data_IF_895198639069
#
_entry.id   IF_895198639069
#
_cell.length_a   1.000
_cell.length_b   1.000
_cell.length_c   1.000
_cell.angle_alpha   90.00
_cell.angle_beta   90.00
_cell.angle_gamma   90.00
#
_symmetry.space_group_name_H-M   'P 1'
#
loop_
_entity.id
_entity.type
_entity.pdbx_description
1 polymer ?
#
# COMPACT_ATOMS: atom_id res chain seq x y z
N UNK A 1 -23.61 -0.67 0.98
CA UNK A 1 -22.50 -0.90 1.80
C UNK A 1 -21.72 -1.68 1.05
N UNK A 2 -20.47 -0.91 1.58
CA UNK A 2 -19.25 -2.16 0.40
C UNK A 2 -18.97 -3.41 0.72
N UNK A 3 -18.68 -4.64 -0.14
CA UNK A 3 -18.34 -5.33 0.16
C UNK A 3 -16.45 -5.65 0.31
N UNK A 4 -16.12 -6.14 0.97
CA UNK A 4 -14.93 -6.29 1.24
C UNK A 4 -14.84 -8.35 0.72
N UNK A 5 -13.57 -7.97 -0.17
CA UNK A 5 -12.97 -9.21 -0.69
C UNK A 5 -12.47 -10.16 0.48
N UNK A 6 -12.37 -9.80 1.55
CA UNK A 6 -11.86 -10.88 2.20
C UNK A 6 -12.06 -10.21 4.36
N UNK A 7 -12.26 -10.86 5.05
CA UNK A 7 -12.61 -10.80 6.42
C UNK A 7 -11.10 -9.82 6.76
N UNK A 8 -9.85 -10.44 6.83
CA UNK A 8 -9.39 -9.31 6.93
C UNK A 8 -9.00 -7.50 6.34
N UNK A 9 -9.52 -7.56 5.26
CA UNK A 9 -9.67 -6.34 4.55
C UNK A 9 -10.90 -5.81 5.27
N UNK A 10 -11.71 -6.06 5.63
CA UNK A 10 -13.11 -5.78 6.27
C UNK A 10 -12.71 -4.97 7.93
N UNK A 11 -11.88 -5.68 8.28
CA UNK A 11 -11.10 -5.33 9.88
C UNK A 11 -10.35 -4.25 9.47
N UNK A 12 -9.18 -4.29 8.83
CA UNK A 12 -8.39 -2.79 8.08
C UNK A 12 -9.18 -1.73 7.92
N UNK A 13 -10.76 -2.03 6.95
CA UNK A 13 -11.51 -0.90 6.65
C UNK A 13 -11.60 -0.24 7.93
N UNK A 14 -12.55 -1.31 9.11
CA UNK A 14 -13.39 -1.22 10.24
C UNK A 14 -12.08 0.02 11.34
N UNK A 15 -11.12 -0.66 10.90
CA UNK A 15 -9.84 0.35 11.98
C UNK A 15 -9.71 1.18 10.94
N UNK A 16 -9.59 1.88 10.22
CA UNK A 16 -9.86 3.02 8.81
C UNK A 16 -10.80 4.06 9.59
N UNK A 17 -11.77 3.53 9.32
CA UNK A 17 -13.00 4.45 10.09
C UNK A 17 -13.13 4.70 11.31
N UNK A 18 -12.81 3.43 12.14
CA UNK A 18 -12.96 4.35 13.50
C UNK A 18 -11.79 4.74 13.76
N UNK A 19 -10.96 5.70 13.13
CA UNK A 19 -9.68 6.23 13.59
C UNK A 19 -9.82 7.57 12.67
N UNK A 20 -10.92 7.56 11.81
CA UNK A 20 -11.24 8.79 10.62
C UNK A 20 -10.06 8.87 10.10
N UNK A 21 -9.10 7.77 9.23
CA UNK A 21 -8.07 7.96 8.71
C UNK A 21 -8.81 7.66 6.91
N UNK A 22 -9.39 8.72 6.22
CA UNK A 22 -10.18 8.63 4.78
C UNK A 22 -8.93 7.68 3.93
N UNK A 23 -9.80 6.23 3.56
CA UNK A 23 -9.10 5.40 2.31
C UNK A 23 -10.54 5.25 0.81
N UNK A 24 -9.80 5.03 0.18
CA UNK A 24 -10.82 4.54 -1.09
C UNK A 24 -10.35 3.09 -1.29
N UNK A 25 -11.08 2.11 -1.00
CA UNK A 25 -11.19 0.82 -1.65
C UNK A 25 -11.30 0.19 -3.61
N UNK A 26 -10.72 -0.13 -3.48
CA UNK A 26 -10.09 -0.85 -4.55
C UNK A 26 -10.16 0.53 -5.57
N UNK A 27 -8.90 1.14 -5.62
CA UNK A 27 -9.02 2.47 -6.12
C UNK A 27 -8.32 1.74 -7.44
N UNK A 28 -8.11 2.17 -8.67
CA UNK A 28 -7.75 1.91 -9.94
C UNK A 28 -6.10 2.17 -10.17
N UNK A 29 -5.53 1.82 -10.21
CA UNK A 29 -3.83 2.75 -10.44
C UNK A 29 -3.50 1.91 -11.79
N UNK A 30 -3.09 2.71 -12.85
CA UNK A 30 -2.19 2.69 -14.23
C UNK A 30 -0.97 2.26 -13.49
N UNK A 31 -0.92 0.93 -13.92
CA UNK A 31 0.84 0.53 -14.04
C UNK A 31 1.16 -0.09 -15.36
N UNK A 32 2.36 0.62 -15.52
CA UNK A 32 3.30 0.47 -16.72
C UNK A 32 4.33 -0.96 -16.11
N UNK A 33 3.86 -2.19 -16.66
CA UNK A 33 4.09 -3.71 -16.53
C UNK A 33 5.67 -3.70 -17.91
N UNK A 34 6.54 -3.75 -17.59
CA UNK A 34 7.42 -4.50 -18.43
C UNK A 34 7.73 -6.02 -18.59
N UNK A 35 7.23 -6.67 -19.89
CA UNK A 35 7.43 -8.04 -19.63
C UNK A 35 8.79 -8.44 -19.83
N UNK A 36 9.05 -9.85 -19.68
CA UNK A 36 10.46 -10.41 -20.39
C UNK A 36 11.15 -10.45 -21.70
N UNK A 37 10.34 -9.63 -22.40
CA UNK A 37 10.54 -8.99 -23.63
C UNK A 37 10.35 -7.70 -23.94
N UNK A 38 11.04 -7.35 -23.08
CA UNK A 38 10.78 -5.30 -22.75
C UNK A 38 9.50 -4.82 -23.81
N UNK A 39 8.61 -5.47 -24.08
CA UNK A 39 7.20 -5.34 -24.00
C UNK A 39 6.55 -4.25 -23.18
N UNK A 40 6.30 -2.99 -23.21
CA UNK A 40 5.73 -2.23 -22.52
C UNK A 40 4.36 -2.61 -22.61
N UNK A 41 3.25 -3.06 -20.96
CA UNK A 41 2.12 -3.13 -21.19
C UNK A 41 1.29 -2.79 -20.35
N UNK A 42 0.51 -1.59 -20.24
CA UNK A 42 -0.04 -0.65 -19.20
C UNK A 42 -1.39 -1.66 -18.89
N UNK A 43 -1.80 -1.72 -17.74
CA UNK A 43 -2.67 -2.48 -16.82
C UNK A 43 -3.18 -1.42 -15.93
N UNK A 44 -4.35 -1.62 -15.04
CA UNK A 44 -5.19 -1.14 -14.18
C UNK A 44 -4.96 -2.34 -13.16
N UNK A 45 -4.24 -1.97 -12.16
CA UNK A 45 -4.15 -3.03 -10.74
C UNK A 45 -5.38 -2.28 -9.48
N UNK A 46 -5.82 -3.16 -9.09
CA UNK A 46 -6.87 -2.58 -7.67
C UNK A 46 -5.61 -2.76 -6.26
N UNK A 47 -4.93 -2.00 -5.92
CA UNK A 47 -4.50 -2.32 -4.59
C UNK A 47 -5.99 -2.56 -3.68
N UNK A 48 -6.07 -3.02 -2.38
CA UNK A 48 -6.93 -2.82 -1.65
C UNK A 48 -7.15 -1.60 -0.80
N UNK A 49 -6.43 -1.08 -0.74
CA UNK A 49 -6.56 0.19 0.00
C UNK A 49 -5.73 1.44 -0.83
N UNK A 50 -6.20 2.71 -1.08
CA UNK A 50 -5.56 4.29 -0.93
C UNK A 50 -6.01 4.98 -0.21
N UNK A 51 -5.07 5.41 0.24
CA UNK A 51 -4.73 6.47 1.78
C UNK A 51 -4.35 7.62 0.76
N UNK A 52 -5.32 8.62 -0.17
CA UNK A 52 -5.32 9.69 -0.75
C UNK A 52 -4.52 10.71 -0.84
N UNK A 53 -4.53 11.38 1.06
CA UNK A 53 -4.04 12.21 1.20
C UNK A 53 -2.61 12.26 1.78
N UNK A 54 -2.34 10.47 1.85
CA UNK A 54 -0.76 10.17 2.13
C UNK A 54 -0.10 9.93 1.44
N UNK A 55 -0.63 9.69 0.09
CA UNK A 55 -0.43 8.73 -1.11
C UNK A 55 0.67 7.08 -0.86
N UNK A 56 0.18 6.85 0.06
CA UNK A 56 0.41 5.14 0.53
C UNK A 56 -1.00 4.53 0.54
N UNK A 57 -0.59 3.32 -0.29
CA UNK A 57 -1.45 1.82 -0.33
C UNK A 57 -1.24 0.93 0.89
N UNK A 58 -2.56 0.29 1.20
CA UNK A 58 -2.36 -0.65 2.11
C UNK A 58 -2.74 -1.92 1.15
N UNK A 59 -2.04 -2.65 1.50
CA UNK A 59 -2.09 -4.32 0.71
C UNK A 59 -2.78 -5.20 1.69
N UNK A 60 -3.25 -6.42 1.90
CA UNK A 60 -3.62 -6.93 2.53
C UNK A 60 -3.18 -8.77 1.91
N UNK A 61 -2.11 -9.27 2.68
CA UNK A 61 -1.39 -10.54 1.82
C UNK A 61 -1.85 -11.70 2.94
N UNK A 62 -3.25 -12.08 2.48
CA UNK A 62 -3.91 -13.22 3.28
C UNK A 62 -3.68 -14.43 2.88
N UNK A 63 -3.06 -14.66 1.70
CA UNK A 63 -2.12 -16.02 1.75
C UNK A 63 -0.35 -15.92 1.90
N UNK A 64 0.38 -17.01 2.52
CA UNK A 64 1.93 -16.77 2.70
C UNK A 64 2.14 -18.42 2.59
N UNK A 65 3.55 -18.45 1.79
CA UNK A 65 4.32 -20.03 1.84
C UNK A 65 3.29 -20.26 0.17
N UNK A 66 2.78 -19.46 -0.63
CA UNK A 66 3.13 -20.12 -2.26
C UNK A 66 4.24 -19.52 -3.11
N UNK A 67 5.10 -19.73 -3.26
CA UNK A 67 6.00 -19.26 -4.19
C UNK A 67 5.39 -18.27 -5.47
N UNK A 68 4.54 -18.11 -6.15
CA UNK A 68 4.28 -17.93 -7.01
C UNK A 68 2.91 -16.77 -6.89
N UNK A 69 2.41 -16.61 -5.70
CA UNK A 69 1.94 -15.60 -4.37
C UNK A 69 3.26 -14.87 -4.08
N UNK A 70 4.17 -14.97 -4.10
CA UNK A 70 5.45 -14.06 -3.26
C UNK A 70 5.97 -13.38 -4.64
N UNK A 71 6.29 -13.83 -5.69
CA UNK A 71 6.39 -13.23 -6.78
C UNK A 71 5.70 -12.20 -7.29
N UNK A 72 4.29 -12.43 -7.26
CA UNK A 72 3.18 -11.40 -7.56
C UNK A 72 3.30 -10.24 -6.39
N UNK A 73 3.55 -10.19 -5.17
CA UNK A 73 3.41 -9.44 -3.93
C UNK A 73 4.90 -8.46 -4.36
N UNK A 74 6.40 -9.62 -4.68
CA UNK A 74 7.01 -8.36 -4.85
C UNK A 74 7.05 -7.39 -5.87
N UNK A 75 6.53 -8.17 -7.32
CA UNK A 75 6.29 -7.30 -8.85
C UNK A 75 5.28 -6.09 -8.19
N UNK A 76 4.00 -6.68 -7.10
CA UNK A 76 3.53 -5.09 -6.66
C UNK A 76 4.50 -4.12 -6.24
N UNK A 77 5.06 -4.32 -5.03
CA UNK A 77 5.54 -3.69 -4.71
C UNK A 77 7.10 -3.00 -5.52
N UNK A 78 7.31 -3.13 -6.24
CA UNK A 78 8.51 -2.80 -6.95
C UNK A 78 7.69 -1.71 -7.72
N UNK A 79 6.24 -2.41 -8.40
CA UNK A 79 5.60 -0.92 -9.42
C UNK A 79 5.01 -0.18 -8.55
N UNK A 80 4.30 -0.30 -7.40
CA UNK A 80 4.49 1.17 -6.10
C UNK A 80 5.13 1.77 -6.15
N UNK A 81 6.70 1.44 -5.87
CA UNK A 81 7.80 2.16 -5.46
C UNK A 81 8.30 2.88 -7.23
N UNK A 82 8.51 2.32 -8.27
CA UNK A 82 8.35 3.10 -9.20
C UNK A 82 7.09 4.16 -9.73
N UNK A 83 5.84 4.14 -9.24
CA UNK A 83 5.20 5.19 -8.75
C UNK A 83 5.08 6.59 -7.79
N UNK A 84 6.65 5.91 -7.32
CA UNK A 84 6.81 6.72 -5.63
C UNK A 84 5.42 6.79 -4.85
N UNK A 85 4.84 5.65 -4.81
CA UNK A 85 3.65 5.49 -4.08
C UNK A 85 4.31 4.55 -3.02
N UNK A 86 4.00 4.53 -1.80
CA UNK A 86 4.40 3.71 -0.38
C UNK A 86 3.47 2.65 -0.60
N UNK A 87 3.97 1.75 0.05
CA UNK A 87 2.63 0.44 0.28
C UNK A 87 3.19 -0.55 1.89
N UNK A 88 1.72 0.20 2.69
CA UNK A 88 1.92 -0.59 3.67
C UNK A 88 1.36 -2.37 3.77
N UNK A 89 2.14 -3.39 4.07
CA UNK A 89 1.84 -4.49 3.89
C UNK A 89 1.41 -5.36 5.35
N UNK A 90 0.34 -5.67 5.10
CA UNK A 90 -0.68 -6.36 6.37
C UNK A 90 -0.50 -7.45 6.24
N UNK A 91 -0.37 -8.35 6.92
CA UNK A 91 -0.71 -9.88 6.70
C UNK A 91 -1.76 -10.17 8.06
N UNK A 92 -2.11 -11.76 8.11
CA UNK A 92 -3.28 -12.16 9.00
C UNK A 92 -2.78 -11.96 10.73
N UNK A 93 -1.00 -12.15 10.65
CA UNK A 93 -0.38 -11.98 12.19
C UNK A 93 -0.53 -10.38 12.53
N UNK A 94 -0.48 -9.80 11.46
CA UNK A 94 -0.81 -8.65 12.18
C UNK A 94 -2.39 -8.00 12.33
N UNK A 95 -3.15 -8.21 11.73
CA UNK A 95 -4.44 -8.11 12.07
C UNK A 95 -4.44 -8.93 13.60
N UNK A 96 -4.23 -10.22 13.71
CA UNK A 96 -4.58 -10.49 14.93
C UNK A 96 -3.64 -10.10 16.91
N UNK A 97 -2.43 -9.52 16.11
CA UNK A 97 -1.78 -8.85 17.52
C UNK A 97 -2.50 -7.41 17.16
N UNK A 98 -1.89 -6.21 16.96
CA UNK A 98 -1.79 -4.91 16.89
C UNK A 98 -1.89 -4.48 15.55
N UNK A 99 -2.98 -4.53 15.05
CA UNK A 99 -3.20 -3.56 13.37
C UNK A 99 -3.34 -2.06 13.98
N UNK A 100 -4.24 -1.96 14.96
CA UNK A 100 -3.98 -0.20 15.12
C UNK A 100 -3.13 0.12 15.11
N UNK A 101 -2.17 0.21 16.21
CA UNK A 101 -0.61 0.84 16.55
C UNK A 101 0.09 0.30 15.03
N UNK A 102 0.43 -0.80 14.31
CA UNK A 102 1.03 -0.86 12.95
C UNK A 102 0.70 0.05 12.02
N UNK A 103 -0.84 0.22 12.18
CA UNK A 103 -0.51 1.00 10.86
C UNK A 103 -0.67 2.04 11.51
N UNK A 104 -1.10 2.93 12.03
CA UNK A 104 -0.61 4.27 12.71
C UNK A 104 0.91 4.36 12.64
N UNK A 105 1.96 3.40 13.14
CA UNK A 105 3.07 3.78 13.26
C UNK A 105 3.34 3.76 12.07
N UNK A 106 3.29 2.57 10.84
CA UNK A 106 3.47 2.52 9.50
C UNK A 106 3.38 4.23 8.76
N UNK A 107 1.92 4.32 9.22
CA UNK A 107 1.75 5.80 8.71
C UNK A 107 2.12 7.05 9.05
N UNK A 108 2.88 7.21 10.39
CA UNK A 108 3.08 8.13 10.88
C UNK A 108 5.00 7.74 10.58
N UNK A 109 5.48 6.92 10.15
CA UNK A 109 6.86 6.79 9.61
C UNK A 109 7.48 7.24 8.42
N UNK A 110 5.92 6.78 7.47
CA UNK A 110 6.57 7.02 5.30
C UNK A 110 5.67 8.60 6.02
N UNK A 111 5.08 9.34 6.47
CA UNK A 111 4.61 10.73 6.43
C UNK A 111 6.30 11.50 7.02
N UNK A 112 7.06 10.86 8.05
CA UNK A 112 8.26 11.82 8.38
C UNK A 112 9.40 11.30 7.42
N UNK A 113 9.47 10.47 6.99
CA UNK A 113 10.76 10.25 5.59
C UNK A 113 9.88 10.78 4.54
N UNK A 114 8.88 11.30 3.86
CA UNK A 114 8.89 12.58 2.92
C UNK A 114 8.95 14.08 3.38
N UNK A 115 8.73 14.18 4.74
CA UNK A 115 9.06 15.37 5.62
C UNK A 115 10.77 15.63 5.00
N UNK A 116 11.22 14.54 6.14
CA UNK A 116 12.73 14.56 5.78
C UNK A 116 13.10 15.22 4.33
N UNK A 117 13.08 13.89 3.69
CA UNK A 117 13.05 14.34 1.81
C UNK A 117 13.06 15.36 1.45
N UNK A 118 11.75 16.44 1.79
CA UNK A 118 11.62 17.53 1.41
C UNK A 118 12.04 18.89 1.99
N UNK A 119 12.71 18.47 3.41
CA UNK A 119 13.52 19.22 3.83
C UNK A 119 15.42 19.25 3.76
N UNK A 120 15.81 18.08 3.27
CA UNK A 120 16.96 17.65 2.67
C UNK A 120 17.09 18.33 1.24
N UNK A 121 16.04 18.35 0.52
CA UNK A 121 15.91 19.28 -1.14
C UNK A 121 16.49 20.37 -0.99
N UNK A 122 15.72 20.85 -0.06
CA UNK A 122 15.93 22.79 0.15
C UNK A 122 17.23 23.19 0.35
N UNK A 123 17.43 22.36 1.76
CA UNK A 123 18.86 22.61 2.19
C UNK A 123 20.17 22.68 0.95
N UNK A 124 19.59 22.11 0.02
CA UNK A 124 20.73 21.81 -1.35
C UNK A 124 20.95 23.05 -2.02
N UNK A 125 19.85 23.90 -1.99
CA UNK A 125 19.23 25.28 -2.88
C UNK A 125 19.81 26.28 -2.30
N UNK A 126 20.23 26.44 -0.96
CA UNK A 126 20.73 27.39 -0.21
C UNK A 126 22.20 26.98 -0.21
#
# INVERSE_FOLDING_TARGET
>A
MVNYKSEGERVIASILTKYNIDFVYEHPLLIKETKDNDTEKLRIWYPDFWLPKYNIIIEYWGRRGDPHYDKGKASKLEAYKKLNIDCISVYPETITKNLKSYLLIKIKTKLNEKVRHFENRNKKEE
#
